data_IF_783375321552
#
_entry.id   IF_783375321552
#
_cell.length_a   1.000
_cell.length_b   1.000
_cell.length_c   1.000
_cell.angle_alpha   90.00
_cell.angle_beta   90.00
_cell.angle_gamma   90.00
#
_symmetry.space_group_name_H-M   'P 1'
#
loop_
_entity.id
_entity.type
_entity.pdbx_description
1 polymer ?
#
# COMPACT_ATOMS: atom_id res chain seq x y z
N UNK A 1 -14.10 -1.37 18.07
CA UNK A 1 -12.74 -1.87 16.96
C UNK A 1 -11.49 -1.30 17.60
N UNK A 2 -11.44 -0.24 18.65
CA UNK A 2 -10.29 0.54 18.67
C UNK A 2 -9.37 -0.53 19.41
N UNK A 3 -9.66 -1.31 20.11
CA UNK A 3 -8.28 -2.35 21.47
C UNK A 3 -8.13 -3.50 20.48
N UNK A 4 -8.35 -3.84 19.53
CA UNK A 4 -8.10 -4.72 18.70
C UNK A 4 -7.09 -4.47 17.57
N UNK A 5 -6.59 -3.55 17.18
CA UNK A 5 -5.80 -2.78 15.91
C UNK A 5 -4.25 -2.42 16.59
N UNK A 6 -3.32 -2.75 16.58
CA UNK A 6 -2.09 -2.54 17.36
C UNK A 6 -1.69 -0.87 16.03
N UNK A 7 -1.58 -0.28 16.10
CA UNK A 7 -1.58 0.87 15.24
C UNK A 7 -0.04 0.69 14.62
N UNK A 8 0.62 1.10 13.94
CA UNK A 8 1.13 1.28 12.67
C UNK A 8 1.83 2.64 12.61
N UNK A 9 2.79 3.11 12.23
CA UNK A 9 3.56 4.01 11.80
C UNK A 9 3.74 4.25 10.51
N UNK A 10 3.61 5.57 9.66
CA UNK A 10 4.74 5.70 8.38
C UNK A 10 4.66 6.87 8.37
N UNK A 11 6.08 6.98 8.81
CA UNK A 11 6.59 8.86 9.22
C UNK A 11 5.50 9.34 10.18
N UNK A 12 5.31 10.42 9.92
CA UNK A 12 3.82 10.83 10.49
C UNK A 12 2.41 10.49 10.64
N UNK A 13 2.83 9.87 10.01
CA UNK A 13 0.88 8.74 9.70
C UNK A 13 0.59 7.62 10.59
N UNK A 14 -0.16 7.63 10.87
CA UNK A 14 -1.20 6.58 11.65
C UNK A 14 -2.08 5.73 11.18
N UNK A 15 -1.48 4.36 10.46
CA UNK A 15 -2.85 3.22 10.25
C UNK A 15 -3.19 2.53 11.34
N UNK A 16 -4.27 2.47 11.61
CA UNK A 16 -4.92 2.29 12.41
C UNK A 16 -6.68 1.66 12.36
N UNK A 17 -7.58 2.09 13.72
CA UNK A 17 -8.81 2.71 13.55
C UNK A 17 -9.48 4.03 13.19
N UNK A 18 -9.91 4.47 12.81
CA UNK A 18 -10.44 5.91 12.16
C UNK A 18 -10.70 5.98 10.98
N UNK A 19 -10.69 7.19 10.32
CA UNK A 19 -10.78 7.39 8.88
C UNK A 19 -9.23 7.20 8.26
N UNK A 20 -9.51 5.77 7.02
CA UNK A 20 -8.82 5.59 6.31
C UNK A 20 -7.61 7.05 5.72
N UNK A 21 -6.69 6.48 5.56
CA UNK A 21 -4.97 7.28 5.20
C UNK A 21 -5.17 6.65 3.24
N UNK A 22 -5.79 8.04 2.71
CA UNK A 22 -5.42 8.25 0.82
C UNK A 22 -3.70 7.94 0.92
N UNK A 23 -3.18 6.77 0.07
CA UNK A 23 -2.22 6.94 -0.90
C UNK A 23 -2.30 6.98 -2.05
N UNK A 24 -1.38 8.14 -2.47
CA UNK A 24 -1.37 8.35 -3.78
C UNK A 24 -0.31 7.58 -4.53
N UNK A 25 -0.01 6.69 -5.18
CA UNK A 25 0.98 6.59 -6.17
C UNK A 25 1.15 7.33 -7.38
N UNK A 26 2.92 7.30 -7.25
CA UNK A 26 3.55 8.10 -8.21
C UNK A 26 3.97 7.20 -9.06
N UNK A 27 3.79 7.32 -10.05
CA UNK A 27 4.41 6.09 -11.90
C UNK A 27 5.23 6.51 -12.30
N UNK A 28 5.87 7.96 -12.42
CA UNK A 28 6.77 8.39 -13.04
C UNK A 28 8.12 7.86 -13.73
N UNK A 29 8.43 7.35 -15.12
CA UNK A 29 8.99 6.63 -15.39
C UNK A 29 10.73 7.63 -15.36
N UNK A 30 10.51 8.32 -15.26
CA UNK A 30 11.75 9.55 -14.99
C UNK A 30 11.51 10.59 -14.06
N UNK A 31 12.86 11.04 -13.57
CA UNK A 31 13.34 11.72 -12.54
C UNK A 31 12.06 12.95 -12.39
N UNK A 32 11.89 13.91 -13.69
CA UNK A 32 11.26 14.79 -14.42
C UNK A 32 9.52 14.23 -14.62
N UNK A 33 9.39 13.34 -14.54
CA UNK A 33 8.30 12.76 -14.39
C UNK A 33 7.65 12.71 -13.37
N UNK A 34 8.43 12.07 -12.32
CA UNK A 34 8.09 11.56 -11.03
C UNK A 34 7.85 13.61 -10.50
N UNK A 35 8.62 14.61 -10.57
CA UNK A 35 8.57 15.83 -10.31
C UNK A 35 7.26 16.60 -10.50
N UNK A 36 6.63 15.81 -12.39
CA UNK A 36 5.59 16.50 -12.66
C UNK A 36 4.78 16.03 -11.75
N UNK A 37 4.30 14.42 -11.36
CA UNK A 37 3.74 14.22 -10.91
C UNK A 37 2.96 14.61 -9.22
N UNK A 38 4.71 15.00 -8.73
CA UNK A 38 4.68 15.45 -7.22
C UNK A 38 3.91 17.34 -7.70
N UNK A 39 4.36 17.85 -8.78
CA UNK A 39 3.75 19.15 -9.05
C UNK A 39 2.12 19.29 -8.98
N UNK A 40 1.67 18.08 -9.23
CA UNK A 40 -0.02 17.81 -9.68
C UNK A 40 -0.70 17.47 -8.19
N UNK A 41 0.19 16.90 -7.23
CA UNK A 41 -0.69 16.49 -6.08
C UNK A 41 -1.43 17.77 -5.58
N UNK A 42 -2.75 17.52 -5.17
CA UNK A 42 -2.90 18.18 -3.69
C UNK A 42 -2.54 17.59 -2.23
N UNK A 43 -2.07 18.28 -1.26
CA UNK A 43 -1.62 17.45 -0.26
C UNK A 43 -2.87 17.35 0.72
N UNK A 44 -4.35 18.38 0.40
CA UNK A 44 -5.24 18.18 1.60
C UNK A 44 -5.71 16.96 0.84
N UNK A 45 -5.84 16.01 -0.34
CA UNK A 45 -6.54 14.91 -0.88
C UNK A 45 -5.66 13.57 -0.27
N UNK A 46 -4.64 13.76 0.72
CA UNK A 46 -3.56 12.87 0.56
C UNK A 46 -3.01 12.12 1.67
N UNK A 47 -2.55 11.49 2.35
CA UNK A 47 -2.20 11.26 3.94
C UNK A 47 -0.05 10.56 3.48
N UNK A 48 -0.11 10.23 2.50
CA UNK A 48 1.33 9.72 1.65
C UNK A 48 1.19 9.22 0.52
N UNK A 49 2.69 9.02 -0.04
CA UNK A 49 2.45 8.60 -1.50
C UNK A 49 3.46 6.94 -1.41
N UNK A 50 3.07 6.82 -2.74
CA UNK A 50 3.80 5.41 -2.92
C UNK A 50 4.18 5.84 -4.27
N UNK A 51 5.67 5.30 -4.02
CA UNK A 51 6.59 5.93 -4.63
C UNK A 51 6.85 3.79 -5.99
N UNK A 52 6.31 3.75 -7.03
CA UNK A 52 5.96 2.61 -7.59
C UNK A 52 7.08 2.60 -8.42
N UNK A 53 8.68 2.33 -7.78
CA UNK A 53 9.68 2.32 -8.83
C UNK A 53 10.13 1.27 -10.09
N UNK A 54 9.01 0.53 -9.90
CA UNK A 54 8.63 -0.49 -10.90
C UNK A 54 9.22 0.30 -12.50
N UNK A 55 8.12 1.31 -12.12
CA UNK A 55 7.79 2.24 -13.52
C UNK A 55 8.94 2.83 -13.90
N UNK A 56 9.76 2.77 -13.01
CA UNK A 56 11.13 4.26 -13.38
C UNK A 56 11.72 3.07 -14.10
N UNK A 57 12.65 4.19 -15.16
CA UNK A 57 13.29 3.43 -16.36
C UNK A 57 14.43 2.94 -15.58
N UNK A 58 15.41 3.33 -15.00
CA UNK A 58 16.52 3.08 -14.64
C UNK A 58 16.79 2.74 -13.20
N UNK A 59 15.39 1.47 -12.96
CA UNK A 59 15.19 0.60 -11.40
C UNK A 59 16.46 -0.26 -11.51
N UNK A 60 17.26 -0.68 -12.02
CA UNK A 60 18.52 -1.88 -12.07
C UNK A 60 19.48 -0.95 -11.82
N UNK A 61 19.71 0.61 -11.45
CA UNK A 61 20.90 1.00 -11.19
C UNK A 61 20.31 1.51 -10.14
N UNK A 62 21.32 1.26 -8.67
CA UNK A 62 21.00 1.35 -7.54
C UNK A 62 21.10 3.06 -7.07
N UNK A 63 21.91 3.67 -7.59
CA UNK A 63 22.45 5.06 -7.60
C UNK A 63 21.60 5.85 -8.42
N UNK A 64 21.00 5.68 -9.55
CA UNK A 64 19.55 6.28 -10.05
C UNK A 64 18.53 6.34 -9.35
N UNK A 65 18.13 5.27 -8.75
CA UNK A 65 17.15 4.91 -7.83
C UNK A 65 17.42 5.90 -6.74
N UNK A 66 18.79 5.94 -5.99
CA UNK A 66 18.85 6.67 -4.99
C UNK A 66 18.34 7.91 -5.34
N UNK A 67 18.62 8.42 -6.19
CA UNK A 67 18.82 9.85 -6.91
C UNK A 67 17.42 9.83 -7.13
N UNK A 68 16.51 8.95 -7.52
CA UNK A 68 14.62 9.21 -7.84
C UNK A 68 14.25 9.41 -6.04
N UNK A 69 14.98 8.74 -5.72
CA UNK A 69 14.18 8.92 -3.81
C UNK A 69 14.25 10.06 -3.03
N UNK A 70 15.72 10.69 -3.71
CA UNK A 70 15.94 11.73 -2.62
C UNK A 70 15.41 13.29 -3.93
N UNK A 71 15.21 12.99 -5.31
CA UNK A 71 13.96 13.83 -5.72
C UNK A 71 13.09 13.87 -5.48
N UNK A 72 12.05 12.56 -4.95
CA UNK A 72 11.30 12.84 -4.65
C UNK A 72 10.84 13.27 -3.08
N UNK A 73 12.09 12.82 -2.29
CA UNK A 73 11.65 13.23 -0.80
C UNK A 73 11.68 14.98 -1.38
N UNK A 74 12.48 15.86 -2.09
CA UNK A 74 13.28 16.95 -1.94
C UNK A 74 11.92 17.97 -2.69
N UNK A 75 11.14 17.19 -3.47
CA UNK A 75 10.13 17.96 -3.95
C UNK A 75 8.62 17.69 -3.06
N UNK A 76 8.44 16.92 -2.43
CA UNK A 76 7.69 16.52 -1.77
C UNK A 76 7.39 17.55 -0.35
N UNK A 77 6.12 17.98 -0.66
CA UNK A 77 6.03 19.41 0.93
C UNK A 77 5.37 18.77 2.12
N UNK A 78 5.70 19.51 3.18
CA UNK A 78 4.73 18.86 4.39
C UNK A 78 5.57 17.69 4.83
N UNK A 79 6.62 17.14 4.54
CA UNK A 79 7.61 15.67 5.08
C UNK A 79 6.06 14.97 5.19
N UNK A 80 5.13 14.79 3.88
CA UNK A 80 4.41 13.68 3.70
C UNK A 80 5.44 12.12 3.32
N UNK A 81 4.82 11.66 4.32
CA UNK A 81 5.63 9.84 3.89
C UNK A 81 6.10 9.67 2.55
N UNK A 82 7.18 8.20 2.43
CA UNK A 82 6.95 7.95 1.11
C UNK A 82 7.07 6.30 1.69
N UNK A 83 6.32 5.16 0.74
CA UNK A 83 6.20 4.28 0.42
C UNK A 83 6.55 3.95 -0.76
N UNK A 84 7.87 2.89 -0.39
CA UNK A 84 8.89 2.74 -1.46
C UNK A 84 8.33 1.15 -1.64
N UNK A 85 7.66 1.00 -3.70
CA UNK A 85 7.26 -0.17 -3.71
C UNK A 85 7.42 -0.81 -5.06
N UNK A 86 8.66 -1.74 -4.78
CA UNK A 86 8.66 -2.06 -5.90
C UNK A 86 7.57 -3.49 -6.50
N UNK A 87 6.63 -3.39 -7.44
CA UNK A 87 5.81 -4.12 -8.07
C UNK A 87 6.19 -5.39 -8.84
N UNK A 88 5.88 -6.29 -8.47
CA UNK A 88 6.62 -7.69 -9.13
C UNK A 88 5.41 -7.72 -10.58
N UNK A 89 6.08 -8.11 -12.27
CA UNK A 89 5.03 -8.42 -12.91
C UNK A 89 3.76 -9.38 -12.41
N UNK A 90 4.27 -10.78 -11.71
CA UNK A 90 3.49 -11.51 -11.35
C UNK A 90 2.26 -11.17 -10.32
N UNK A 91 2.58 -10.17 -9.66
CA UNK A 91 1.85 -9.24 -8.79
C UNK A 91 1.50 -7.91 -9.38
N UNK A 92 1.25 -7.86 -10.85
CA UNK A 92 0.73 -7.07 -11.63
C UNK A 92 1.05 -5.55 -12.12
N UNK A 93 2.38 -5.53 -11.67
CA UNK A 93 3.69 -4.48 -11.86
C UNK A 93 3.97 -4.83 -13.02
N UNK A 94 4.92 -3.64 -13.62
CA UNK A 94 5.45 -3.11 -14.93
C UNK A 94 6.54 -4.30 -15.03
N UNK A 95 8.04 -4.44 -14.21
CA UNK A 95 8.89 -5.44 -14.35
C UNK A 95 8.87 -6.52 -14.07
N UNK A 96 9.88 -7.51 -14.34
CA UNK A 96 10.10 -8.88 -13.63
C UNK A 96 11.69 -8.34 -12.81
N UNK A 97 11.91 -8.49 -11.88
CA UNK A 97 12.82 -8.81 -10.84
C UNK A 97 13.66 -9.89 -10.21
N UNK A 98 14.93 -10.29 -10.12
CA UNK A 98 15.56 -11.24 -9.54
C UNK A 98 15.57 -11.40 -7.96
N UNK A 99 15.56 -12.57 -7.34
CA UNK A 99 15.24 -12.06 -5.64
C UNK A 99 16.85 -11.03 -5.24
N UNK A 100 17.74 -11.24 -6.05
CA UNK A 100 19.07 -10.50 -5.20
C UNK A 100 19.02 -8.78 -5.48
N UNK A 101 18.46 -8.37 -7.16
CA UNK A 101 18.66 -7.32 -7.07
C UNK A 101 17.03 -6.63 -6.40
N UNK A 102 16.07 -7.53 -5.80
CA UNK A 102 14.67 -7.15 -5.46
C UNK A 102 15.49 -6.80 -4.09
N UNK A 103 16.36 -7.93 -3.03
CA UNK A 103 16.76 -7.86 -1.87
C UNK A 103 17.33 -6.57 -1.80
N UNK A 104 18.71 -5.97 -2.96
CA UNK A 104 19.52 -4.85 -2.94
C UNK A 104 18.63 -3.75 -2.97
N UNK A 105 17.43 -3.49 -3.65
CA UNK A 105 16.38 -2.11 -4.22
C UNK A 105 16.02 -1.97 -2.71
N UNK A 106 15.46 -3.18 -1.94
CA UNK A 106 14.75 -2.70 -0.78
C UNK A 106 15.79 -2.67 0.39
N UNK A 107 16.81 -3.03 0.16
CA UNK A 107 17.52 -2.25 1.29
C UNK A 107 18.31 -1.50 1.16
N UNK A 108 18.40 -0.89 0.01
CA UNK A 108 19.04 0.86 -0.13
C UNK A 108 17.25 1.43 0.39
N UNK A 109 16.23 1.39 -0.45
CA UNK A 109 15.41 2.03 -0.06
C UNK A 109 15.14 1.92 1.59
N UNK A 110 15.19 1.10 2.04
CA UNK A 110 14.97 1.39 3.79
C UNK A 110 15.64 2.11 4.48
N UNK A 111 16.81 2.47 3.84
CA UNK A 111 17.51 3.37 4.82
C UNK A 111 16.99 5.11 4.55
N UNK A 112 16.14 5.33 3.23
CA UNK A 112 15.96 6.63 2.79
C UNK A 112 14.25 6.86 3.25
N UNK A 113 13.43 6.13 3.20
CA UNK A 113 11.86 5.83 3.20
C UNK A 113 11.61 5.95 4.33
N UNK A 114 10.06 5.90 4.73
CA UNK A 114 9.43 5.34 6.24
C UNK A 114 9.10 4.34 6.01
N UNK A 115 8.55 3.95 4.48
CA UNK A 115 7.86 2.42 4.85
C UNK A 115 8.36 2.02 3.15
N UNK A 116 8.23 -0.02 3.22
CA UNK A 116 9.05 -0.51 2.13
C UNK A 116 7.38 -1.26 1.95
N UNK A 117 7.22 -1.75 0.75
CA UNK A 117 6.19 -2.79 0.48
C UNK A 117 7.09 -3.94 0.22
N UNK A 118 6.57 -5.19 0.76
CA UNK A 118 7.33 -6.50 0.32
C UNK A 118 6.07 -7.80 0.06
N UNK A 119 6.46 -7.92 -1.08
CA UNK A 119 5.64 -9.33 -1.57
C UNK A 119 5.94 -10.19 -1.00
N UNK A 120 4.53 -10.92 -0.39
CA UNK A 120 4.20 -12.54 0.98
C UNK A 120 4.76 -13.71 0.25
N UNK A 121 4.82 -13.75 -0.91
CA UNK A 121 5.13 -14.86 -1.91
C UNK A 121 7.19 -14.24 -2.52
N UNK A 122 7.77 -13.57 -1.80
CA UNK A 122 9.26 -13.97 -1.62
C UNK A 122 9.74 -15.06 -0.91
N UNK A 123 10.95 -15.71 -1.62
CA UNK A 123 11.29 -16.39 -0.63
C UNK A 123 11.67 -16.52 0.73
N UNK A 124 11.43 -17.09 1.11
CA UNK A 124 11.34 -17.12 3.07
C UNK A 124 12.75 -16.45 3.58
N UNK A 125 13.81 -16.61 3.20
CA UNK A 125 15.02 -16.65 3.44
C UNK A 125 15.14 -15.26 3.34
N UNK A 126 14.78 -14.91 1.72
CA UNK A 126 15.48 -12.91 1.78
C UNK A 126 14.30 -12.22 2.16
N UNK A 127 12.80 -13.08 2.22
CA UNK A 127 11.63 -12.27 2.97
C UNK A 127 12.28 -11.67 4.53
N UNK A 128 13.02 -12.60 5.02
CA UNK A 128 13.83 -12.62 6.59
C UNK A 128 14.69 -11.24 6.50
N UNK A 129 15.58 -11.61 5.66
CA UNK A 129 16.03 -10.76 5.53
C UNK A 129 16.17 -9.02 5.52
N UNK A 130 15.38 -8.84 4.36
CA UNK A 130 14.55 -7.43 3.95
C UNK A 130 13.33 -7.47 5.20
N UNK A 131 12.59 -8.12 5.84
CA UNK A 131 11.91 -7.45 7.27
C UNK A 131 13.14 -6.90 8.19
N UNK A 132 14.10 -7.81 8.23
CA UNK A 132 14.87 -7.33 9.59
C UNK A 132 15.58 -6.03 9.13
N UNK A 133 16.29 -5.66 8.08
CA UNK A 133 17.45 -4.79 7.45
C UNK A 133 16.03 -3.76 7.23
N UNK A 134 15.06 -3.18 7.07
CA UNK A 134 13.82 -2.77 6.94
C UNK A 134 14.14 -2.24 8.28
N UNK A 135 13.53 -3.19 9.13
CA UNK A 135 12.89 -2.77 10.92
C UNK A 135 14.58 -2.33 11.41
N UNK A 136 15.83 -2.69 10.85
CA UNK A 136 17.27 -2.55 11.68
C UNK A 136 17.45 -1.15 11.27
N UNK A 137 16.49 -0.72 10.07
CA UNK A 137 16.96 0.71 9.63
C UNK A 137 15.78 1.38 9.98
N UNK A 138 14.99 1.49 10.50
CA UNK A 138 13.87 2.05 11.30
C UNK A 138 12.82 2.44 10.16
N UNK A 139 12.85 1.64 9.11
CA UNK A 139 11.20 1.59 8.38
C UNK A 139 10.71 0.68 8.39
N UNK A 140 9.18 0.46 8.31
CA UNK A 140 8.16 0.10 8.63
C UNK A 140 7.76 -0.89 7.14
N UNK A 141 7.67 -2.25 7.28
CA UNK A 141 7.15 -2.93 6.14
C UNK A 141 5.75 -3.09 6.20
N UNK A 142 5.31 -2.87 5.11
CA UNK A 142 3.72 -3.42 4.42
C UNK A 142 3.96 -4.26 3.68
N UNK A 143 3.48 -5.44 4.51
CA UNK A 143 3.71 -6.72 3.87
C UNK A 143 2.59 -7.27 2.36
N UNK A 144 2.38 -7.19 1.23
CA UNK A 144 1.63 -7.32 0.28
C UNK A 144 1.39 -9.11 -0.41
N UNK A 145 0.59 -8.96 -0.95
CA UNK A 145 -0.06 -9.85 -2.37
C UNK A 145 -1.46 -9.47 -2.60
N UNK A 146 -1.15 -9.92 -3.93
CA UNK A 146 -2.27 -9.25 -5.20
C UNK A 146 -2.77 -10.53 -5.62
N UNK A 147 -4.20 -10.94 -5.98
CA UNK A 147 -4.69 -11.70 -6.69
C UNK A 147 -5.74 -11.31 -7.53
N UNK A 148 -5.09 -10.75 -9.16
CA UNK A 148 -5.56 -10.35 -10.27
C UNK A 148 -6.88 -11.62 -10.78
N UNK A 149 -6.73 -12.37 -10.53
CA UNK A 149 -7.73 -13.19 -11.47
C UNK A 149 -9.07 -13.89 -10.47
N UNK A 150 -8.84 -13.85 -9.35
CA UNK A 150 -10.15 -14.06 -8.17
C UNK A 150 -9.96 -13.62 -7.04
N UNK A 151 -10.94 -13.35 -6.24
CA UNK A 151 -10.99 -13.54 -4.90
C UNK A 151 -11.23 -14.58 -4.17
N UNK A 152 -9.98 -15.08 -3.40
CA UNK A 152 -9.67 -15.65 -2.82
C UNK A 152 -11.24 -16.33 -1.43
N UNK A 153 -10.97 -17.23 -1.01
CA UNK A 153 -12.08 -17.49 0.19
C UNK A 153 -11.88 -16.73 1.68
N UNK A 154 -13.10 -16.55 2.66
CA UNK A 154 -12.51 -15.78 3.99
C UNK A 154 -11.63 -16.12 4.43
N UNK A 155 -11.25 -17.72 4.53
CA UNK A 155 -10.49 -18.43 5.47
C UNK A 155 -9.13 -18.00 4.33
N UNK A 156 -9.07 -18.45 3.38
CA UNK A 156 -7.97 -17.49 2.69
C UNK A 156 -6.87 -16.41 2.41
N UNK A 157 -7.91 -15.68 2.55
CA UNK A 157 -7.73 -14.12 2.75
C UNK A 157 -7.07 -13.79 4.28
N UNK A 158 -7.85 -14.73 5.54
CA UNK A 158 -7.63 -14.51 6.68
C UNK A 158 -6.18 -15.36 7.61
N UNK A 159 -6.17 -16.27 6.35
CA UNK A 159 -4.49 -16.60 6.87
C UNK A 159 -3.65 -16.72 6.19
N UNK A 160 -3.58 -15.20 4.61
CA UNK A 160 -2.60 -14.68 4.25
C UNK A 160 -2.05 -13.36 5.05
N UNK A 161 -3.29 -12.48 6.00
CA UNK A 161 -3.14 -11.22 6.58
C UNK A 161 -2.60 -11.98 7.93
N UNK A 162 -3.05 -12.94 8.27
CA UNK A 162 -2.36 -13.86 9.71
C UNK A 162 -1.09 -13.78 9.43
N UNK A 163 -0.37 -14.67 8.12
CA UNK A 163 0.87 -14.89 7.93
C UNK A 163 2.00 -13.92 7.85
N UNK A 164 1.19 -12.74 6.76
CA UNK A 164 2.04 -11.74 6.86
C UNK A 164 2.18 -10.66 8.21
N UNK A 165 1.32 -11.02 9.31
CA UNK A 165 1.51 -10.41 10.88
C UNK A 165 2.82 -11.50 11.12
N UNK A 166 2.88 -12.29 11.26
CA UNK A 166 3.39 -13.26 11.73
C UNK A 166 5.16 -13.44 11.02
N UNK A 167 4.91 -12.78 9.65
CA UNK A 167 6.03 -12.86 8.97
C UNK A 167 6.75 -11.14 9.25
N UNK A 168 6.10 -10.39 10.26
CA UNK A 168 7.09 -9.46 10.82
C UNK A 168 6.30 -8.34 9.95
N UNK A 169 5.20 -7.81 9.65
CA UNK A 169 4.63 -6.86 8.59
C UNK A 169 4.26 -6.08 9.77
N UNK A 170 4.50 -4.66 9.64
CA UNK A 170 3.74 -3.68 10.38
C UNK A 170 2.43 -3.54 9.85
N UNK A 171 2.15 -3.29 8.74
CA UNK A 171 0.86 -3.61 7.88
C UNK A 171 0.60 -4.83 7.35
N UNK A 172 -0.28 -5.45 7.22
CA UNK A 172 -1.06 -6.11 6.20
C UNK A 172 -2.05 -5.64 5.01
N UNK A 173 -1.44 -5.93 3.68
CA UNK A 173 -1.95 -5.80 2.68
C UNK A 173 -2.25 -6.87 1.67
N UNK A 174 -3.58 -6.84 1.13
CA UNK A 174 -4.36 -7.82 -0.03
C UNK A 174 -5.04 -7.17 -0.72
N UNK A 175 -4.64 -7.13 -1.96
CA UNK A 175 -5.65 -6.86 -3.20
C UNK A 175 -6.20 -7.86 -3.69
N UNK A 176 -7.80 -7.90 -4.42
CA UNK A 176 -8.17 -9.11 -4.77
C UNK A 176 -9.14 -8.80 -5.99
N UNK A 177 -9.32 -9.47 -6.75
CA UNK A 177 -9.94 -9.33 -8.16
C UNK A 177 -11.43 -9.80 -7.91
N UNK A 178 -12.79 -9.07 -7.71
CA UNK A 178 -13.76 -9.52 -7.78
C UNK A 178 -14.69 -9.78 -8.98
N UNK A 179 -15.41 -11.20 -9.51
CA UNK A 179 -16.37 -11.55 -10.68
C UNK A 179 -17.96 -10.98 -10.22
N UNK A 180 -17.91 -10.99 -8.81
CA UNK A 180 -19.21 -10.94 -8.34
C UNK A 180 -19.01 -9.67 -7.63
N UNK A 181 -20.28 -9.01 -7.24
CA UNK A 181 -20.79 -8.34 -6.07
C UNK A 181 -20.60 -9.46 -4.42
N UNK A 182 -20.66 -10.65 -4.87
CA UNK A 182 -20.16 -11.40 -3.36
C UNK A 182 -19.08 -11.50 -3.46
N UNK A 183 -18.56 -11.67 -4.32
CA UNK A 183 -16.84 -11.39 -3.95
C UNK A 183 -15.92 -10.36 -3.35
N UNK A 184 -17.02 -8.95 -3.71
CA UNK A 184 -16.41 -8.02 -2.76
C UNK A 184 -17.26 -7.68 -1.47
N UNK A 185 -18.31 -8.89 -1.37
CA UNK A 185 -18.76 -8.93 0.14
C UNK A 185 -18.07 -9.77 1.02
N UNK A 186 -17.28 -11.48 0.40
CA UNK A 186 -16.27 -11.67 0.87
C UNK A 186 -15.21 -11.20 1.19
N UNK A 187 -14.27 -10.36 0.49
CA UNK A 187 -13.20 -9.69 0.79
C UNK A 187 -13.78 -8.57 2.36
N UNK A 188 -14.70 -7.88 2.18
CA UNK A 188 -15.18 -6.80 3.18
C UNK A 188 -15.51 -7.23 4.59
N UNK A 189 -16.14 -8.87 4.69
CA UNK A 189 -16.23 -9.70 5.32
C UNK A 189 -15.24 -10.42 6.35
N UNK A 190 -14.16 -11.07 5.47
CA UNK A 190 -13.19 -10.96 5.74
C UNK A 190 -11.74 -10.00 6.47
N UNK A 191 -12.16 -8.79 6.00
CA UNK A 191 -11.14 -6.99 6.58
C UNK A 191 -12.11 -7.03 8.20
N UNK A 192 -13.49 -7.46 7.90
CA UNK A 192 -13.90 -7.17 8.96
C UNK A 192 -13.84 -8.16 10.74
N UNK A 193 -13.77 -9.63 9.87
CA UNK A 193 -13.22 -10.50 10.56
C UNK A 193 -11.60 -10.74 11.44
N UNK A 194 -10.84 -10.47 10.36
CA UNK A 194 -9.12 -9.47 10.96
C UNK A 194 -9.42 -8.98 11.26
N UNK A 195 -10.04 -7.52 11.56
CA UNK A 195 -10.10 -6.16 12.16
C UNK A 195 -10.29 -6.35 13.61
N UNK A 196 -11.33 -7.60 14.15
CA UNK A 196 -12.20 -7.75 15.25
C UNK A 196 -11.26 -8.84 16.18
N UNK A 197 -10.27 -9.77 15.24
CA UNK A 197 -9.04 -10.04 15.95
C UNK A 197 -8.28 -9.06 17.28
N UNK A 198 -8.33 -10.16 18.11
CA UNK A 198 -7.21 -9.29 18.93
C UNK A 198 -5.71 -9.18 18.28
N UNK A 199 -5.56 -7.94 18.96
CA UNK A 199 -4.14 -7.18 18.55
C UNK A 199 -3.15 -7.53 17.33
N UNK A 200 -4.46 -7.35 15.78
CA UNK A 200 -3.99 -7.24 14.85
C UNK A 200 -3.27 -6.21 14.47
N UNK A 201 -2.03 -6.59 13.42
CA UNK A 201 -1.86 -5.25 12.39
C UNK A 201 -2.90 -4.06 12.04
N UNK A 202 -2.58 -3.14 11.48
CA UNK A 202 -3.46 -2.41 10.44
C UNK A 202 -3.68 -3.27 9.32
N UNK A 203 -4.68 -2.95 9.07
CA UNK A 203 -5.08 -3.94 7.04
C UNK A 203 -5.25 -2.93 6.41
N UNK A 204 -4.62 -3.49 5.24
CA UNK A 204 -5.00 -2.42 3.92
C UNK A 204 -5.65 -3.44 3.16
N UNK A 205 -7.14 -3.88 2.73
CA UNK A 205 -7.71 -4.74 1.60
C UNK A 205 -8.09 -3.86 0.79
N UNK A 206 -8.57 -4.03 -0.33
CA UNK A 206 -9.45 -3.70 -1.76
C UNK A 206 -9.43 -4.78 -2.44
N UNK A 207 -10.68 -4.82 -3.24
CA UNK A 207 -11.33 -5.37 -4.50
C UNK A 207 -10.78 -4.86 -5.63
N UNK A 208 -10.20 -4.62 -6.75
CA UNK A 208 -10.35 -4.36 -7.72
C UNK A 208 -11.07 -4.03 -8.58
N UNK A 209 -10.91 -3.34 -9.85
CA UNK A 209 -11.70 -2.86 -10.87
C UNK A 209 -13.22 -2.30 -10.53
N UNK A 210 -13.65 -1.47 -11.47
CA UNK A 210 -14.95 -1.06 -11.19
C UNK A 210 -16.00 -1.98 -9.65
N UNK A 211 -16.37 -3.02 -9.95
CA UNK A 211 -17.13 -3.71 -9.28
C UNK A 211 -16.50 -3.41 -7.39
N UNK A 212 -15.22 -3.25 -7.47
CA UNK A 212 -14.67 -3.15 -5.81
C UNK A 212 -14.75 -1.88 -5.42
N UNK A 213 -15.04 -0.81 -6.13
CA UNK A 213 -15.09 0.81 -5.60
C UNK A 213 -15.39 0.85 -4.28
N UNK A 214 -16.29 0.38 -3.59
CA UNK A 214 -16.93 0.34 -2.28
C UNK A 214 -15.99 -0.10 -1.77
N UNK A 215 -15.00 -0.99 -1.72
CA UNK A 215 -14.15 -1.68 -0.86
C UNK A 215 -13.41 -0.63 -0.24
N UNK A 216 -12.90 0.49 -1.27
CA UNK A 216 -11.61 1.46 -1.16
C UNK A 216 -12.27 2.84 -0.12
N UNK A 217 -13.94 2.99 -0.23
CA UNK A 217 -14.42 3.90 0.24
C UNK A 217 -15.69 3.55 1.56
N UNK A 218 -15.44 1.95 2.11
CA UNK A 218 -15.92 2.00 3.47
C UNK A 218 -14.75 1.59 4.53
N UNK A 219 -13.46 1.75 4.04
CA UNK A 219 -12.19 0.95 5.42
C UNK A 219 -12.44 1.44 6.57
N UNK A 220 -13.13 2.65 7.15
CA UNK A 220 -13.46 2.85 8.56
C UNK A 220 -14.26 2.09 9.36
N UNK A 221 -15.56 1.81 8.44
CA UNK A 221 -16.73 0.70 8.73
C UNK A 221 -16.19 -1.00 8.92
N UNK A 222 -15.40 -1.25 7.44
CA UNK A 222 -15.00 -2.79 7.80
C UNK A 222 -13.55 -2.69 8.39
N UNK A 223 -12.61 -2.02 8.46
CA UNK A 223 -11.33 -2.22 9.31
C UNK A 223 -10.10 -2.11 8.40
N UNK A 224 -10.13 -1.41 7.20
CA UNK A 224 -9.13 -1.12 6.03
C UNK A 224 -8.43 0.08 6.70
N UNK A 225 -7.60 0.27 7.06
CA UNK A 225 -6.60 1.49 7.39
C UNK A 225 -6.08 2.35 6.58
N UNK A 226 -6.00 1.82 5.41
CA UNK A 226 -5.79 2.99 4.12
C UNK A 226 -6.58 2.59 2.76
N UNK A 227 -6.45 3.56 1.51
CA UNK A 227 -7.01 3.20 0.62
C UNK A 227 -6.03 4.52 -0.14
N UNK A 228 -6.50 3.68 -1.48
CA UNK A 228 -5.68 4.27 -2.86
C UNK A 228 -6.21 4.86 -3.63
N UNK A 229 -5.87 6.50 -4.13
CA UNK A 229 -6.53 7.11 -5.10
C UNK A 229 -5.53 7.88 -5.89
N UNK A 230 -5.63 7.95 -7.02
CA UNK A 230 -5.02 8.78 -8.28
C UNK A 230 -5.03 10.02 -8.50
N UNK A 231 -3.64 10.85 -8.83
CA UNK A 231 -3.98 12.41 -9.03
C UNK A 231 -4.79 11.92 -10.94
N UNK A 232 -4.93 11.61 -11.39
CA UNK A 232 -6.12 11.29 -12.48
C UNK A 232 -6.63 9.88 -12.89
N UNK A 233 -8.17 10.10 -12.45
CA UNK A 233 -8.95 8.72 -12.42
C UNK A 233 -8.82 8.01 -13.57
N UNK A 234 -8.42 8.88 -14.52
CA UNK A 234 -8.20 7.88 -15.79
C UNK A 234 -7.22 7.03 -16.21
N UNK A 235 -6.36 6.59 -15.16
CA UNK A 235 -5.50 5.32 -15.58
C UNK A 235 -5.90 3.58 -15.58
N UNK A 236 -6.55 3.70 -14.88
CA UNK A 236 -7.60 2.40 -15.25
C UNK A 236 -9.25 2.17 -14.36
N UNK A 237 -9.99 1.47 -15.59
CA UNK A 237 -11.47 1.20 -15.01
C UNK A 237 -11.35 0.43 -13.10
N UNK A 238 -12.08 1.98 -12.82
CA UNK A 238 -12.62 1.32 -11.32
C UNK A 238 -11.35 2.14 -10.19
N UNK A 239 -9.99 3.08 -10.91
CA UNK A 239 -9.11 3.73 -9.75
C UNK A 239 -10.37 5.44 -9.85
N UNK A 240 -10.33 5.77 -8.23
CA UNK A 240 -11.44 7.21 -7.87
C UNK A 240 -9.58 8.00 -8.03
N UNK A 241 -9.98 9.53 -8.27
CA UNK A 241 -9.17 10.73 -7.73
C UNK A 241 -9.64 10.38 -6.41
N UNK A 242 -7.84 10.76 -6.13
CA UNK A 242 -7.38 11.44 -4.53
C UNK A 242 -8.50 12.53 -3.77
N UNK A 243 -8.82 13.20 -4.33
CA UNK A 243 -10.11 14.22 -4.26
C UNK A 243 -11.57 13.21 -3.65
N UNK A 244 -11.86 12.30 -5.19
CA UNK A 244 -13.43 11.51 -4.35
C UNK A 244 -13.16 10.75 -3.23
N UNK A 245 -11.89 9.78 -3.43
CA UNK A 245 -11.71 9.40 -2.27
C UNK A 245 -11.64 9.84 -0.97
N UNK A 246 -11.33 11.14 -0.86
CA UNK A 246 -10.77 12.08 0.91
C UNK A 246 -12.48 12.64 0.58
N UNK A 247 -12.95 13.01 -0.42
CA UNK A 247 -14.47 13.64 0.05
C UNK A 247 -15.36 12.30 0.59
N UNK A 248 -15.38 11.52 -0.07
CA UNK A 248 -16.03 10.16 0.31
C UNK A 248 -15.61 9.77 1.87
N UNK A 249 -14.47 9.29 2.22
CA UNK A 249 -14.35 9.26 3.39
C UNK A 249 -14.28 10.21 4.70
N UNK A 250 -14.07 11.21 4.36
CA UNK A 250 -14.21 12.99 5.20
C UNK A 250 -16.05 12.47 5.70
N UNK A 251 -16.98 12.37 4.44
CA UNK A 251 -18.44 12.03 4.27
C UNK A 251 -18.90 10.42 5.51
N UNK A 252 -17.96 9.68 4.99
CA UNK A 252 -18.16 8.44 6.23
C UNK A 252 -18.00 8.46 7.79
N UNK A 253 -16.66 9.47 7.82
CA UNK A 253 -16.05 9.86 9.23
C UNK A 253 -16.98 10.83 9.96
N UNK A 254 -17.69 11.71 9.13
CA UNK A 254 -18.16 12.83 10.26
C UNK A 254 -19.93 12.05 9.99
N UNK A 255 -20.06 10.74 9.61
CA UNK A 255 -21.57 10.58 9.95
C UNK A 255 -21.42 9.33 11.19
N UNK A 256 -19.90 8.89 11.39
CA UNK A 256 -20.35 7.80 12.76
C UNK A 256 -20.01 8.84 13.68
N UNK A 257 -20.04 9.56 14.02
CA UNK A 257 -19.86 10.62 15.54
C UNK A 257 -18.58 11.18 16.00
#
# INVERSE_FOLDING_TARGET
MSDHIRPAHIGTVVLGPGMPAVIVPLLGSTREALIDEIAALDYDDLDLVELRIDHFNAVDDLDEVQRAIETVRDELRHGVPILFTFRSKPEGGHRDIDAGSYEALLSLASGLVEAVDVEMFTELGSLERIVNGAHAAGASVVMSSHEFERTPTIEQILARLSLQQDLGADVVKIAVMPKTPSDVLTLMQATTEFATTKAVRPAITMAMGPLGVVSRLAGEVFGSSATFGSVSAASAPGQLSARDVRRALVAVHAAQG
#
